data_IF_883170426955
#
_entry.id   IF_883170426955
#
_cell.length_a   1.000
_cell.length_b   1.000
_cell.length_c   1.000
_cell.angle_alpha   90.00
_cell.angle_beta   90.00
_cell.angle_gamma   90.00
#
_symmetry.space_group_name_H-M   'P 1'
#
loop_
_entity.id
_entity.type
_entity.pdbx_description
1 polymer ?
#
# COMPACT_ATOMS: atom_id res chain seq x y z
N UNK A 1 28.41 22.23 7.33
CA UNK A 1 26.97 21.02 6.67
C UNK A 1 26.42 19.91 7.28
N UNK A 2 25.61 19.40 8.02
CA UNK A 2 24.97 18.48 8.48
C UNK A 2 24.38 17.64 7.08
N UNK A 3 24.42 16.67 6.35
CA UNK A 3 23.55 16.08 5.69
C UNK A 3 23.28 15.10 6.78
N UNK A 4 22.28 15.66 7.21
CA UNK A 4 20.82 14.42 7.24
C UNK A 4 20.72 13.42 6.18
N UNK A 5 21.64 12.72 5.93
CA UNK A 5 21.22 11.51 5.17
C UNK A 5 19.60 10.67 5.91
N UNK A 6 18.77 11.36 5.43
CA UNK A 6 17.05 11.05 5.93
C UNK A 6 17.20 9.83 5.42
N UNK A 7 17.61 8.72 6.21
CA UNK A 7 16.97 7.23 5.92
C UNK A 7 16.61 7.19 5.41
N UNK A 8 16.49 6.19 4.07
CA UNK A 8 15.53 6.50 2.99
C UNK A 8 14.18 5.79 3.25
N UNK A 9 13.49 6.44 3.13
CA UNK A 9 12.20 5.60 3.65
C UNK A 9 12.07 4.85 2.91
N UNK A 10 11.42 3.66 2.85
CA UNK A 10 12.12 2.34 2.08
C UNK A 10 10.64 2.88 1.01
N UNK A 11 10.69 3.06 0.26
CA UNK A 11 9.59 3.68 -0.98
C UNK A 11 8.77 2.45 -1.68
N UNK A 12 7.78 2.28 -1.91
CA UNK A 12 7.30 1.65 -2.78
C UNK A 12 7.43 2.01 -3.80
N UNK A 13 7.86 1.70 -4.89
CA UNK A 13 7.29 2.60 -6.24
C UNK A 13 6.14 1.85 -6.79
N UNK A 14 5.14 2.71 -7.74
CA UNK A 14 3.93 2.03 -8.10
C UNK A 14 3.96 0.47 -8.66
N UNK A 15 4.84 0.28 -9.10
CA UNK A 15 5.09 -1.10 -10.03
C UNK A 15 5.19 -2.34 -8.95
N UNK A 16 5.91 -1.86 -7.75
CA UNK A 16 6.20 -3.05 -6.45
C UNK A 16 4.87 -2.72 -6.18
N UNK A 17 4.18 -1.85 -5.83
CA UNK A 17 2.99 -1.67 -4.94
C UNK A 17 1.56 -2.79 -5.90
N UNK A 18 1.85 -2.43 -7.44
CA UNK A 18 0.93 -3.58 -7.88
C UNK A 18 1.69 -4.95 -7.77
N UNK A 19 2.75 -4.95 -7.72
CA UNK A 19 3.18 -6.22 -7.68
C UNK A 19 2.85 -6.92 -6.33
N UNK A 20 3.00 -6.39 -5.46
CA UNK A 20 2.73 -7.02 -3.80
C UNK A 20 1.04 -7.12 -3.31
N UNK A 21 0.38 -6.21 -4.04
CA UNK A 21 -0.67 -6.41 -3.97
C UNK A 21 -1.34 -7.97 -4.81
N UNK A 22 -0.51 -7.79 -6.68
CA UNK A 22 -1.13 -9.02 -7.16
C UNK A 22 0.14 -10.81 -6.41
N UNK A 23 0.74 -10.40 -5.60
CA UNK A 23 1.36 -11.22 -4.72
C UNK A 23 0.40 -11.57 -3.12
N UNK A 24 -0.24 -10.88 -3.24
CA UNK A 24 -1.59 -11.16 -2.03
C UNK A 24 -2.43 -11.34 -2.20
N UNK A 25 -2.34 -13.25 -1.91
CA UNK A 25 -3.36 -14.59 -1.89
C UNK A 25 -4.47 -14.27 -1.67
N UNK A 26 -5.53 -14.36 -2.21
CA UNK A 26 -6.97 -13.94 -1.75
C UNK A 26 -7.78 -12.31 -2.11
N UNK A 27 -7.24 -11.64 -2.34
CA UNK A 27 -7.39 -10.59 -2.73
C UNK A 27 -8.69 -10.58 -3.95
N UNK A 28 -9.36 -10.01 -4.29
CA UNK A 28 -9.80 -10.02 -5.89
C UNK A 28 -9.31 -8.80 -6.72
N UNK A 29 -9.77 -8.94 -7.94
CA UNK A 29 -8.79 -8.29 -8.90
C UNK A 29 -9.82 -6.85 -8.96
N UNK A 30 -10.38 -6.65 -8.51
CA UNK A 30 -11.23 -5.19 -8.23
C UNK A 30 -11.09 -4.70 -7.52
N UNK A 31 -10.30 -5.26 -6.53
CA UNK A 31 -10.23 -4.49 -4.84
C UNK A 31 -8.71 -4.59 -4.96
N UNK A 32 -7.96 -5.47 -5.75
CA UNK A 32 -6.49 -4.97 -6.27
C UNK A 32 -6.16 -3.33 -7.21
N UNK A 33 -7.58 -3.16 -7.92
CA UNK A 33 -7.30 -1.81 -8.68
C UNK A 33 -7.75 -1.10 -7.89
N UNK A 34 -8.44 -1.35 -6.82
CA UNK A 34 -9.24 -0.35 -6.13
C UNK A 34 -8.37 0.54 -4.69
N UNK A 35 -7.37 -0.57 -4.29
CA UNK A 35 -6.14 -0.50 -3.22
C UNK A 35 -5.08 0.59 -3.77
N UNK A 36 -5.31 -0.05 -5.42
CA UNK A 36 -3.80 0.18 -5.99
C UNK A 36 -4.48 1.80 -6.51
N UNK A 37 -5.68 2.13 -6.80
CA UNK A 37 -5.80 3.48 -7.63
C UNK A 37 -6.02 4.13 -6.30
N UNK A 38 -6.30 3.85 -4.53
CA UNK A 38 -6.83 4.43 -3.73
C UNK A 38 -4.87 5.08 -2.90
N UNK A 39 -4.12 4.32 -3.31
CA UNK A 39 -2.67 4.51 -2.98
C UNK A 39 -1.86 5.25 -4.32
N UNK A 40 -2.58 5.25 -5.50
CA UNK A 40 -2.21 5.85 -6.04
C UNK A 40 -2.41 7.51 -6.69
N UNK A 41 -3.85 7.74 -5.72
CA UNK A 41 -4.72 9.37 -5.69
C UNK A 41 -3.36 10.22 -4.97
N UNK A 42 -2.74 10.57 -5.43
CA UNK A 42 -2.24 11.68 -4.55
C UNK A 42 -0.70 11.40 -4.87
N UNK A 43 -0.05 10.63 -4.99
CA UNK A 43 1.45 10.32 -4.67
C UNK A 43 2.33 10.06 -6.33
N UNK A 44 2.98 11.48 -6.74
CA UNK A 44 3.64 11.41 -7.40
C UNK A 44 5.33 10.61 -6.71
N UNK A 45 5.60 10.05 -5.55
CA UNK A 45 6.92 10.50 -5.28
C UNK A 45 7.45 8.73 -4.69
N UNK A 46 6.26 7.67 -5.08
CA UNK A 46 6.87 6.69 -4.15
C UNK A 46 5.75 6.57 -2.74
N UNK A 47 5.24 5.52 -2.78
CA UNK A 47 4.49 5.02 -1.01
C UNK A 47 5.23 4.04 -0.28
N UNK A 48 5.16 5.01 0.94
CA UNK A 48 5.83 5.13 2.18
C UNK A 48 5.21 4.38 2.92
N UNK A 49 5.34 3.24 4.25
CA UNK A 49 4.54 2.71 5.25
C UNK A 49 3.28 3.56 5.73
N UNK A 50 3.61 4.89 6.11
CA UNK A 50 3.05 5.57 6.39
C UNK A 50 1.56 5.73 5.46
N UNK A 51 1.56 5.57 3.91
CA UNK A 51 0.88 5.31 3.15
C UNK A 51 0.16 4.89 2.96
N UNK A 52 0.66 3.37 3.28
CA UNK A 52 -0.07 2.28 3.28
C UNK A 52 -0.84 2.20 4.73
N UNK A 53 -0.66 2.90 5.50
CA UNK A 53 -1.42 2.94 6.98
C UNK A 53 -2.70 3.58 6.06
N UNK A 54 -2.41 4.75 5.70
CA UNK A 54 -3.41 5.81 5.69
C UNK A 54 -4.43 4.95 4.70
N UNK A 55 -3.97 4.65 3.88
CA UNK A 55 -5.10 3.67 2.62
C UNK A 55 -5.71 3.03 3.06
N UNK A 56 -4.67 1.76 4.01
CA UNK A 56 -5.67 1.10 4.83
C UNK A 56 -6.67 1.48 5.65
N UNK A 57 -6.54 2.65 6.53
CA UNK A 57 -7.67 3.32 7.21
C UNK A 57 -8.49 3.91 6.54
N UNK A 58 -8.20 4.18 5.11
CA UNK A 58 -9.52 4.72 4.51
C UNK A 58 -10.13 3.07 3.74
N UNK A 59 -9.13 2.43 2.75
CA UNK A 59 -10.04 1.15 2.81
C UNK A 59 -11.06 0.54 3.77
N UNK A 60 -10.28 0.15 5.19
CA UNK A 60 -11.39 -0.19 6.11
C UNK A 60 -12.59 0.75 6.67
N UNK A 61 -12.43 2.29 6.45
CA UNK A 61 -13.32 3.19 6.34
C UNK A 61 -14.70 2.73 5.49
N UNK A 62 -13.93 2.94 3.97
CA UNK A 62 -14.78 2.13 3.29
C UNK A 62 -15.14 0.76 2.33
N UNK A 63 -14.78 0.11 3.69
CA UNK A 63 -15.69 -1.21 3.37
C UNK A 63 -17.07 -1.24 4.09
N UNK A 64 -17.42 -0.15 3.86
CA UNK A 64 -18.76 -0.11 3.53
C UNK A 64 -19.74 -0.93 2.04
N UNK A 65 -18.59 -0.33 0.67
CA UNK A 65 -18.83 -0.54 -0.22
C UNK A 65 -17.97 -1.84 -1.10
N UNK A 66 -18.12 -2.60 0.01
CA UNK A 66 -17.94 -4.03 -0.68
C UNK A 66 -16.63 -4.32 -0.59
N UNK A 67 -15.30 -3.69 0.27
CA UNK A 67 -13.73 -3.97 0.28
C UNK A 67 -13.99 -4.99 1.46
N UNK A 68 -13.76 -6.13 2.11
CA UNK A 68 -13.59 -7.01 2.70
C UNK A 68 -12.29 -6.01 3.74
N UNK A 69 -12.56 -6.41 5.46
CA UNK A 69 -11.62 -5.80 5.82
C UNK A 69 -10.36 -7.18 5.99
N UNK A 70 -10.37 -8.18 6.04
CA UNK A 70 -9.86 -9.22 6.25
C UNK A 70 -8.40 -8.95 5.19
N UNK A 71 -8.96 -8.88 3.87
CA UNK A 71 -8.79 -8.56 2.67
C UNK A 71 -7.70 -7.43 2.59
N UNK A 72 -8.11 -6.18 3.34
CA UNK A 72 -7.25 -5.05 3.57
C UNK A 72 -6.19 -5.11 4.41
N UNK A 73 -6.39 -5.80 5.75
CA UNK A 73 -5.66 -6.32 6.48
C UNK A 73 -4.16 -6.93 5.58
N UNK A 74 -4.75 -7.99 5.21
CA UNK A 74 -3.44 -8.82 4.61
C UNK A 74 -2.73 -8.68 3.18
N UNK A 75 -3.57 -7.06 2.56
CA UNK A 75 -3.21 -6.72 1.10
C UNK A 75 -1.95 -5.39 2.22
N UNK A 76 -1.91 -4.82 3.46
CA UNK A 76 -1.62 -4.45 4.39
C UNK A 76 -0.20 -4.60 4.68
N UNK A 77 -0.30 -5.77 5.38
CA UNK A 77 0.59 -6.74 5.83
C UNK A 77 1.86 -7.01 4.86
N UNK A 78 1.38 -7.39 3.56
CA UNK A 78 2.00 -7.90 2.14
C UNK A 78 2.53 -6.44 1.95
N UNK A 79 2.47 -5.17 1.92
CA UNK A 79 3.23 -4.13 1.18
C UNK A 79 3.85 -3.59 2.38
N UNK A 80 3.57 -3.87 3.87
CA UNK A 80 4.51 -3.37 4.40
C UNK A 80 6.02 -4.50 4.46
N UNK A 81 5.34 -5.44 4.34
CA UNK A 81 6.80 -6.73 4.27
C UNK A 81 7.32 -6.58 3.31
N UNK A 82 7.03 -6.05 1.81
CA UNK A 82 7.48 -5.41 0.74
C UNK A 82 8.59 -4.10 0.89
N UNK A 83 7.95 -3.37 2.00
CA UNK A 83 8.49 -2.36 2.35
C UNK A 83 10.07 -2.57 2.93
N UNK A 84 9.70 -3.10 4.02
CA UNK A 84 10.67 -3.56 5.01
C UNK A 84 12.02 -4.93 4.05
N UNK A 85 11.18 -5.69 3.40
CA UNK A 85 12.05 -6.36 2.63
C UNK A 85 12.56 -5.71 1.06
N UNK A 86 12.39 -4.88 0.56
CA UNK A 86 12.57 -4.31 -0.47
C UNK A 86 13.81 -3.14 0.24
#
# INVERSE_FOLDING_TARGET
MGFFAASPKKRLSKHELKDALKKTKGLEKQDIEHINEQLNRGRRGGITKQDIHDAARRLRRDASNGVNRTEVRRATEQLLNEIDNG
#
